data_IF_363714273343
#
_entry.id   IF_363714273343
#
_cell.length_a   1.000
_cell.length_b   1.000
_cell.length_c   1.000
_cell.angle_alpha   90.00
_cell.angle_beta   90.00
_cell.angle_gamma   90.00
#
_symmetry.space_group_name_H-M   'P 1'
#
loop_
_entity.id
_entity.type
_entity.pdbx_description
1 polymer ?
#
# COMPACT_ATOMS: atom_id res chain seq x y z
N UNK A 1 15.15 -12.89 -22.04
CA UNK A 1 14.00 -12.97 -21.19
C UNK A 1 14.81 -12.03 -19.77
N UNK A 2 14.04 -10.95 -19.93
CA UNK A 2 14.94 -9.55 -19.24
C UNK A 2 15.10 -9.95 -17.61
N UNK A 3 16.40 -10.30 -17.19
CA UNK A 3 17.15 -11.10 -15.89
C UNK A 3 17.21 -9.24 -15.18
N UNK A 4 16.04 -8.60 -14.79
CA UNK A 4 15.85 -7.40 -13.74
C UNK A 4 15.64 -7.84 -12.82
N UNK A 5 16.41 -6.91 -11.45
CA UNK A 5 15.69 -7.13 -10.32
C UNK A 5 14.72 -6.52 -10.19
N UNK A 6 13.61 -6.99 -9.01
CA UNK A 6 12.25 -6.93 -8.57
C UNK A 6 12.77 -5.74 -7.40
N UNK A 7 11.91 -4.99 -7.22
CA UNK A 7 12.00 -4.38 -5.75
C UNK A 7 11.24 -4.92 -4.94
N UNK A 8 11.14 -5.29 -3.80
CA UNK A 8 10.38 -6.43 -2.99
C UNK A 8 9.66 -5.52 -1.56
N UNK A 9 8.81 -4.99 -1.28
CA UNK A 9 9.21 -4.15 -0.03
C UNK A 9 10.65 -3.35 0.55
N UNK A 10 11.07 -3.79 1.47
CA UNK A 10 11.76 -2.71 2.02
C UNK A 10 13.80 -3.30 0.72
N UNK A 11 13.39 -4.64 0.47
CA UNK A 11 14.97 -5.40 -0.31
C UNK A 11 14.46 -5.09 -1.46
N UNK A 12 15.63 -5.66 -2.78
CA UNK A 12 15.51 -6.09 -4.18
C UNK A 12 15.93 -7.20 -4.16
N UNK A 13 14.95 -7.89 -4.77
CA UNK A 13 15.46 -9.10 -5.43
C UNK A 13 16.41 -8.88 -5.96
N UNK A 14 16.87 -10.88 -6.18
CA UNK A 14 18.00 -10.87 -7.00
C UNK A 14 17.63 -11.59 -8.40
N UNK A 15 18.95 -10.95 -9.26
CA UNK A 15 18.20 -11.47 -10.52
C UNK A 15 17.56 -12.44 -11.14
N UNK A 16 16.63 -13.33 -11.28
CA UNK A 16 15.83 -14.16 -11.43
C UNK A 16 15.08 -14.26 -10.60
N UNK A 17 15.11 -14.22 -9.38
CA UNK A 17 14.35 -13.79 -8.30
C UNK A 17 13.05 -13.28 -8.62
N UNK A 18 11.63 -13.69 -7.93
CA UNK A 18 10.46 -12.93 -8.06
C UNK A 18 9.98 -12.49 -6.63
N UNK A 19 9.48 -11.51 -6.53
CA UNK A 19 8.68 -10.77 -5.29
C UNK A 19 7.56 -11.86 -4.79
N UNK A 20 7.51 -12.64 -3.91
CA UNK A 20 6.36 -13.23 -3.07
C UNK A 20 6.08 -12.03 -2.38
N UNK A 21 6.50 -11.80 -1.30
CA UNK A 21 5.35 -10.78 -0.39
C UNK A 21 6.39 -9.54 0.32
N UNK A 22 5.50 -8.61 -0.32
CA UNK A 22 6.12 -7.16 -0.92
C UNK A 22 6.36 -6.53 1.03
N UNK A 23 5.15 -7.11 1.88
CA UNK A 23 5.06 -6.64 2.88
C UNK A 23 6.03 -6.87 4.46
N UNK A 24 6.79 -8.34 3.70
CA UNK A 24 8.13 -8.83 4.15
C UNK A 24 9.44 -9.18 3.87
N UNK A 25 9.19 -8.14 2.75
CA UNK A 25 10.39 -8.41 1.65
C UNK A 25 10.96 -9.95 0.85
N UNK A 26 10.14 -10.52 0.80
CA UNK A 26 10.41 -12.13 1.07
C UNK A 26 10.73 -12.13 -0.87
N UNK A 27 11.91 -12.84 -0.79
CA UNK A 27 12.08 -13.36 -2.57
C UNK A 27 12.34 -14.96 -2.42
N UNK A 28 11.68 -15.40 -3.70
CA UNK A 28 11.87 -16.48 -3.96
C UNK A 28 12.22 -16.78 -5.34
N UNK A 29 13.21 -17.98 -5.68
CA UNK A 29 13.30 -18.48 -7.26
C UNK A 29 11.93 -18.86 -7.82
N UNK A 30 11.74 -18.90 -8.96
CA UNK A 30 10.77 -18.84 -9.92
C UNK A 30 10.15 -20.50 -9.54
N UNK A 31 9.09 -21.11 -9.56
CA UNK A 31 8.69 -22.33 -9.42
C UNK A 31 8.31 -22.52 -7.97
N UNK A 32 9.05 -21.93 -6.74
CA UNK A 32 8.62 -22.21 -5.46
C UNK A 32 7.53 -22.30 -4.84
N UNK A 33 7.21 -22.59 -3.72
CA UNK A 33 5.61 -22.21 -3.33
C UNK A 33 5.60 -20.77 -2.26
N UNK A 34 4.86 -19.61 -3.21
CA UNK A 34 4.88 -18.82 -2.24
C UNK A 34 3.74 -18.88 -1.26
N UNK A 35 4.05 -18.65 0.00
CA UNK A 35 2.92 -18.87 1.27
C UNK A 35 3.43 -17.69 2.34
N UNK A 36 2.47 -17.16 2.50
CA UNK A 36 2.33 -15.84 3.37
C UNK A 36 2.73 -16.14 4.74
N UNK A 37 4.21 -15.54 5.35
CA UNK A 37 4.97 -16.07 6.53
C UNK A 37 4.61 -14.48 7.57
N UNK A 38 4.07 -14.75 8.78
CA UNK A 38 4.62 -13.66 9.65
C UNK A 38 5.51 -13.39 9.65
N UNK A 39 6.53 -11.70 9.16
CA UNK A 39 7.34 -11.43 9.46
C UNK A 39 7.86 -10.47 10.74
N UNK A 40 8.63 -10.25 11.57
CA UNK A 40 8.96 -9.67 12.92
C UNK A 40 8.61 -8.42 12.61
N UNK A 41 8.53 -7.98 11.69
CA UNK A 41 8.31 -6.31 11.31
C UNK A 41 8.07 -6.08 9.97
N UNK A 42 7.20 -6.60 9.58
CA UNK A 42 6.07 -6.15 8.39
C UNK A 42 6.35 -4.60 7.81
N UNK A 43 6.28 -4.65 6.67
CA UNK A 43 6.14 -3.06 6.15
C UNK A 43 4.13 -2.72 6.49
N UNK A 44 4.75 -1.69 7.12
CA UNK A 44 3.56 -1.10 6.86
C UNK A 44 3.08 0.14 5.40
N UNK A 45 1.86 -0.64 4.66
CA UNK A 45 1.62 0.19 3.67
C UNK A 45 0.61 1.07 4.02
N UNK A 46 0.54 2.65 3.99
CA UNK A 46 0.33 3.65 3.97
C UNK A 46 -1.24 3.66 3.13
N UNK A 47 -2.11 3.57 4.03
CA UNK A 47 -3.53 3.76 3.08
C UNK A 47 -4.31 4.46 2.63
N UNK A 48 -4.44 4.95 2.09
CA UNK A 48 -4.81 6.64 1.58
C UNK A 48 -6.58 5.82 0.64
N UNK A 49 -7.46 6.69 1.23
CA UNK A 49 -8.76 6.92 1.04
C UNK A 49 -9.02 7.63 0.15
N UNK A 50 -9.91 7.04 -1.15
CA UNK A 50 -10.85 8.07 -2.12
C UNK A 50 -11.75 8.46 -1.60
N UNK A 51 -11.90 10.04 -2.02
CA UNK A 51 -13.14 10.75 -1.30
C UNK A 51 -13.35 11.59 -2.37
N UNK A 52 -14.75 10.99 -3.41
CA UNK A 52 -15.36 11.50 -4.28
C UNK A 52 -13.96 11.84 -5.54
N UNK A 53 -13.83 13.10 -5.65
CA UNK A 53 -13.19 13.21 -6.84
C UNK A 53 -11.23 13.26 -6.64
N UNK A 54 -11.31 13.58 -5.15
CA UNK A 54 -10.01 13.49 -4.35
C UNK A 54 -9.16 11.86 -3.53
N UNK A 55 -8.20 11.79 -3.68
CA UNK A 55 -7.74 10.63 -2.69
C UNK A 55 -7.23 11.64 -1.55
N UNK A 56 -7.47 10.87 -0.51
CA UNK A 56 -6.82 11.72 1.17
C UNK A 56 -5.41 11.17 1.18
N UNK A 57 -4.98 12.31 1.68
CA UNK A 57 -3.56 11.41 2.19
C UNK A 57 -3.27 10.50 3.35
N UNK A 58 -2.61 9.98 3.75
CA UNK A 58 -2.07 9.03 4.39
C UNK A 58 -2.71 9.18 5.86
N UNK A 59 -3.49 9.18 6.65
CA UNK A 59 -3.89 8.85 7.65
C UNK A 59 -5.34 10.35 8.39
N UNK A 60 -5.75 10.69 6.93
CA UNK A 60 -6.87 11.19 6.80
C UNK A 60 -8.10 10.50 6.10
N UNK A 61 -8.83 11.41 6.90
CA UNK A 61 -10.34 9.88 6.30
C UNK A 61 -11.50 10.70 5.40
N UNK A 62 -12.40 10.48 4.84
CA UNK A 62 -12.73 11.21 3.74
C UNK A 62 -13.95 11.81 4.76
N UNK A 63 -14.01 12.77 4.41
CA UNK A 63 -15.22 13.82 5.23
C UNK A 63 -16.39 14.11 4.42
N UNK A 64 -15.82 15.13 3.35
CA UNK A 64 -17.26 15.38 2.46
C UNK A 64 -16.52 14.80 0.77
N UNK A 65 -17.18 13.34 0.29
CA UNK A 65 -17.27 13.01 -0.75
C UNK A 65 -17.69 13.61 -2.01
N UNK A 66 -18.55 14.98 -1.92
CA UNK A 66 -19.57 15.40 -2.54
C UNK A 66 -18.37 16.36 -2.95
N UNK A 67 -17.85 16.76 -2.34
CA UNK A 67 -16.58 18.17 -2.43
C UNK A 67 -15.31 18.03 -2.06
N UNK A 68 -15.15 16.44 -1.99
CA UNK A 68 -13.70 15.49 -1.97
C UNK A 68 -12.98 16.65 -0.70
N UNK A 69 -13.11 16.39 0.21
CA UNK A 69 -12.61 17.20 1.81
C UNK A 69 -12.43 15.86 2.17
N UNK A 70 -11.05 16.10 2.34
CA UNK A 70 -10.03 14.93 3.98
C UNK A 70 -10.33 16.03 5.04
N UNK A 71 -10.54 14.83 6.01
CA UNK A 71 -9.94 15.64 7.04
C UNK A 71 -9.36 14.88 7.98
N UNK A 72 -8.60 14.73 9.30
CA UNK A 72 -8.19 14.03 10.03
C UNK A 72 -9.46 13.41 10.76
N UNK A 73 -8.81 12.31 11.45
CA UNK A 73 -9.90 11.49 12.35
C UNK A 73 -10.62 12.49 13.21
N UNK A 74 -11.40 12.57 13.80
CA UNK A 74 -12.12 13.49 14.97
C UNK A 74 -12.45 14.17 14.81
N UNK A 75 -11.77 15.17 13.53
CA UNK A 75 -12.18 16.62 13.20
C UNK A 75 -13.61 16.74 12.78
N UNK A 76 -13.92 18.04 13.17
CA UNK A 76 -15.44 18.31 12.78
C UNK A 76 -15.70 18.30 11.34
N UNK A 77 -16.82 17.92 10.95
CA UNK A 77 -16.65 18.13 9.00
C UNK A 77 -18.00 18.67 8.63
N UNK A 78 -18.16 19.29 7.88
CA UNK A 78 -19.59 20.06 6.81
C UNK A 78 -19.76 18.49 6.00
N UNK A 79 -21.00 18.16 5.87
CA UNK A 79 -21.60 16.92 4.84
C UNK A 79 -22.33 17.72 3.90
N UNK A 80 -22.33 19.06 3.63
CA UNK A 80 -23.20 19.46 2.85
C UNK A 80 -22.66 19.02 1.19
N UNK A 81 -23.88 19.17 0.59
CA UNK A 81 -22.93 18.89 -0.89
C UNK A 81 -22.96 19.92 -1.59
N UNK A 82 -21.40 19.93 -2.55
CA UNK A 82 -21.15 20.52 -3.62
C UNK A 82 -21.56 19.94 -4.81
#
# INVERSE_FOLDING_TARGET
MSLSSVTCGPVTCNTGEVCCDPYCGRCIQPGQACEPKECLSPVVIPESEICGMTTCNVGFVCCNPSCGICAKPGEACSHQAC
#
